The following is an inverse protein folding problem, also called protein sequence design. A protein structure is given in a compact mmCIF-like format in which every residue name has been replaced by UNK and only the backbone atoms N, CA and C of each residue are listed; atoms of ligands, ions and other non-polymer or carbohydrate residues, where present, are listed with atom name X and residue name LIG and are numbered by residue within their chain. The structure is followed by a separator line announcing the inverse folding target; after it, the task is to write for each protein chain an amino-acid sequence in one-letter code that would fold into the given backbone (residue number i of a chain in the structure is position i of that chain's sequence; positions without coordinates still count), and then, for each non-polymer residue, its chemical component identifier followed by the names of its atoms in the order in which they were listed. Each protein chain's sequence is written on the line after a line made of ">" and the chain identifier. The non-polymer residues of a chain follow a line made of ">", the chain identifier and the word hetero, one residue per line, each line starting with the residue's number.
data_IF_536734798015
#
_entry.id   IF_536734798015
#
_cell.length_a   1.000
_cell.length_b   1.000
_cell.length_c   1.000
_cell.angle_alpha   90.00
_cell.angle_beta   90.00
_cell.angle_gamma   90.00
#
_symmetry.space_group_name_H-M   'P 1'
#
loop_
_entity.id
_entity.type
_entity.pdbx_description
1 polymer ?
#
# COMPACT_ATOMS: atom_id res chain seq x y z
N UNK A 1 -1.72 -16.45 -9.18
CA UNK A 1 -1.49 -16.13 -8.44
C UNK A 1 -1.41 -14.93 -8.18
N UNK A 2 -0.89 -14.18 -8.78
CA UNK A 2 -0.77 -12.72 -8.98
C UNK A 2 -2.50 -12.12 -8.85
N UNK A 3 -3.11 -13.46 -9.89
CA UNK A 3 -4.70 -12.70 -10.21
C UNK A 3 -5.18 -13.23 -9.16
N UNK A 4 -4.80 -13.64 -7.81
CA UNK A 4 -5.28 -13.81 -6.61
C UNK A 4 -5.83 -12.78 -5.54
N UNK A 5 -4.29 -12.18 -5.81
CA UNK A 5 -4.04 -10.79 -5.10
C UNK A 5 -4.88 -9.75 -5.58
N UNK A 6 -4.89 -9.61 -7.04
CA UNK A 6 -5.72 -8.86 -7.43
C UNK A 6 -7.11 -8.91 -7.12
N UNK A 7 -7.74 -9.97 -7.88
CA UNK A 7 -9.10 -10.18 -7.42
C UNK A 7 -9.17 -10.08 -5.77
N UNK A 8 -8.59 -10.47 -4.78
CA UNK A 8 -8.97 -10.14 -3.42
C UNK A 8 -8.92 -8.15 -3.32
N UNK A 9 -8.26 -7.55 -3.73
CA UNK A 9 -8.07 -6.20 -3.74
C UNK A 9 -9.30 -5.60 -4.35
N UNK A 10 -9.67 -5.97 -5.37
CA UNK A 10 -10.63 -6.03 -6.36
C UNK A 10 -12.55 -5.76 -5.97
N UNK A 11 -11.89 -7.37 -4.52
CA UNK A 11 -13.28 -7.35 -4.05
C UNK A 11 -13.71 -6.79 -3.06
N UNK A 12 -12.57 -6.14 -2.52
CA UNK A 12 -12.18 -5.40 -1.57
C UNK A 12 -13.11 -3.93 -1.33
N UNK A 13 -12.32 -3.32 -2.55
CA UNK A 13 -12.89 -2.10 -3.00
C UNK A 13 -14.10 -2.29 -3.72
N UNK A 14 -14.78 -3.01 -3.69
CA UNK A 14 -16.21 -2.96 -4.36
C UNK A 14 -17.08 -2.57 -3.47
N UNK A 15 -16.65 -3.98 -1.94
CA UNK A 15 -17.73 -4.23 -1.05
C UNK A 15 -17.10 -2.83 -0.47
N UNK A 16 -16.42 -1.53 -0.72
CA UNK A 16 -16.58 -0.51 -0.54
C UNK A 16 -17.58 0.67 -1.05
N UNK A 17 -18.26 -0.01 -2.17
CA UNK A 17 -19.11 0.61 -3.64
C UNK A 17 -18.41 1.86 -4.36
N UNK A 18 -17.04 1.37 -4.14
CA UNK A 18 -15.76 1.95 -5.31
C UNK A 18 -15.81 0.57 -6.28
N UNK A 19 -15.01 1.67 -7.40
CA UNK A 19 -14.94 1.44 -8.54
C UNK A 19 -13.91 0.83 -9.28
N UNK A 20 -12.79 0.22 -9.06
CA UNK A 20 -11.43 -0.05 -9.27
C UNK A 20 -11.55 -0.58 -10.82
N UNK A 21 -10.74 0.04 -11.69
CA UNK A 21 -10.25 -0.28 -13.02
C UNK A 21 -9.10 -0.34 -13.42
N UNK A 22 -9.15 -1.91 -13.84
CA UNK A 22 -7.66 -2.09 -14.28
C UNK A 22 -6.99 -1.12 -15.46
N UNK A 23 -6.00 -0.67 -14.83
CA UNK A 23 -4.95 0.08 -16.24
C UNK A 23 -4.65 -0.97 -17.39
N UNK A 24 -4.50 -0.95 -18.38
CA UNK A 24 -4.11 -1.86 -19.61
C UNK A 24 -2.32 -1.83 -19.45
N UNK A 25 -1.34 -3.08 -19.61
CA UNK A 25 -0.52 -2.95 -19.19
C UNK A 25 0.04 -2.39 -20.61
N UNK A 26 1.07 -1.85 -20.53
CA UNK A 26 1.72 -1.15 -21.79
C UNK A 26 2.83 -0.99 -21.80
N UNK A 27 3.96 -0.71 -22.20
CA UNK A 27 4.99 -1.06 -22.44
C UNK A 27 5.84 -0.04 -21.38
N UNK A 28 5.34 0.68 -20.56
CA UNK A 28 5.86 1.52 -19.16
C UNK A 28 5.27 0.83 -17.99
N UNK A 29 6.01 1.54 -17.10
CA UNK A 29 4.86 1.09 -15.83
C UNK A 29 3.86 1.94 -15.28
N UNK A 30 2.75 1.10 -14.49
CA UNK A 30 1.39 1.56 -14.24
C UNK A 30 1.06 0.76 -12.93
N UNK A 31 0.13 1.63 -11.99
CA UNK A 31 -0.50 1.10 -11.31
C UNK A 31 -1.32 0.36 -11.55
N UNK A 32 -1.68 -0.91 -11.13
CA UNK A 32 -2.96 -1.96 -11.69
C UNK A 32 -3.87 -1.23 -11.37
N UNK A 33 -4.70 -0.20 -10.78
CA UNK A 33 -6.11 0.46 -10.83
C UNK A 33 -6.05 1.82 -10.66
N UNK A 34 -7.00 2.11 -11.36
CA UNK A 34 -7.66 3.62 -11.56
C UNK A 34 -8.85 3.32 -10.46
N UNK A 35 -9.64 3.72 -9.23
CA UNK A 35 -10.69 4.33 -8.58
C UNK A 35 -11.71 4.63 -9.03
N UNK A 36 -12.62 4.97 -8.65
CA UNK A 36 -13.53 5.62 -9.11
C UNK A 36 -14.95 5.57 -7.90
N UNK A 37 -15.49 6.73 -7.90
CA UNK A 37 -16.76 6.76 -7.07
C UNK A 37 -17.72 5.60 -8.13
N UNK A 38 -19.09 5.35 -7.32
CA UNK A 38 -19.84 4.68 -7.38
C UNK A 38 -20.20 4.91 -8.63
N UNK A 39 -20.20 6.27 -9.13
CA UNK A 39 -21.16 6.49 -10.43
C UNK A 39 -20.13 6.63 -11.49
N UNK A 40 -18.52 5.97 -11.47
CA UNK A 40 -17.33 6.24 -12.48
C UNK A 40 -17.50 7.55 -12.75
N UNK A 41 -17.80 8.76 -12.63
CA UNK A 41 -17.53 9.76 -13.06
C UNK A 41 -15.94 10.19 -12.62
N UNK A 42 -16.05 10.40 -11.43
CA UNK A 42 -14.55 10.98 -10.68
C UNK A 42 -13.60 9.94 -10.50
N UNK A 43 -12.42 10.33 -11.00
CA UNK A 43 -10.79 8.87 -10.55
C UNK A 43 -11.07 9.70 -9.17
N UNK A 44 -10.85 8.79 -7.76
CA UNK A 44 -10.96 8.85 -6.23
C UNK A 44 -9.34 9.23 -6.35
N UNK A 45 -9.03 8.02 -6.13
CA UNK A 45 -7.39 7.70 -6.24
C UNK A 45 -6.65 6.45 -7.43
N UNK A 46 -5.29 6.18 -7.23
CA UNK A 46 -4.58 5.33 -8.34
C UNK A 46 -4.49 4.35 -7.07
N UNK A 47 -4.59 3.05 -7.49
CA UNK A 47 -4.39 1.95 -6.51
C UNK A 47 -2.91 0.68 -6.76
N UNK A 48 -1.94 0.56 -6.18
CA UNK A 48 -1.39 -0.73 -6.60
C UNK A 48 -1.73 -1.62 -5.49
N UNK A 49 -1.52 -3.21 -5.66
CA UNK A 49 -1.57 -3.85 -5.37
C UNK A 49 -0.31 -4.46 -4.95
N UNK A 50 -0.01 -5.11 -3.96
CA UNK A 50 1.52 -6.06 -3.69
C UNK A 50 0.96 -7.28 -2.89
N UNK A 51 1.25 -8.55 -3.63
CA UNK A 51 0.93 -9.60 -2.72
C UNK A 51 2.26 -10.09 -1.95
N UNK A 52 2.53 -10.51 -0.69
CA UNK A 52 3.45 -10.73 0.36
C UNK A 52 2.91 -12.25 0.15
N UNK A 53 4.21 -13.24 0.02
CA UNK A 53 4.31 -14.62 -0.02
C UNK A 53 4.94 -14.87 0.65
N UNK A 54 4.40 -16.50 1.69
CA UNK A 54 5.55 -16.98 2.31
C UNK A 54 6.64 -17.44 1.07
N UNK A 55 7.80 -17.18 1.07
CA UNK A 55 8.91 -17.87 0.42
C UNK A 55 9.54 -18.95 1.04
N UNK A 56 9.41 -20.46 1.27
CA UNK A 56 10.34 -21.11 1.76
C UNK A 56 11.58 -21.56 1.35
N UNK A 57 12.52 -21.19 2.20
CA UNK A 57 13.48 -20.97 1.68
C UNK A 57 14.87 -21.93 1.93
N UNK A 58 15.74 -22.26 0.56
CA UNK A 58 16.48 -23.00 0.75
C UNK A 58 18.05 -22.64 0.44
N UNK A 59 18.99 -21.88 1.35
CA UNK A 59 19.93 -21.34 1.27
C UNK A 59 20.43 -20.46 2.56
N UNK A 60 21.29 -19.41 2.40
CA UNK A 60 21.64 -17.79 2.88
C UNK A 60 21.09 -16.91 2.63
N UNK A 61 20.20 -16.40 2.85
CA UNK A 61 19.18 -15.09 2.03
C UNK A 61 18.92 -13.83 3.27
N UNK A 62 19.56 -12.71 4.15
CA UNK A 62 19.30 -11.82 4.90
C UNK A 62 18.53 -11.22 4.56
N UNK A 63 17.26 -11.24 3.49
CA UNK A 63 16.03 -10.54 3.34
C UNK A 63 15.00 -10.29 4.40
N UNK A 64 15.06 -9.17 5.26
CA UNK A 64 14.23 -9.16 6.01
C UNK A 64 13.08 -8.65 5.78
N UNK A 65 11.83 -9.03 6.95
CA UNK A 65 10.42 -8.00 6.24
C UNK A 65 10.47 -6.77 6.22
N UNK A 66 11.59 -5.92 6.23
CA UNK A 66 11.55 -4.61 6.50
C UNK A 66 12.09 -4.35 4.56
N UNK A 67 13.13 -5.64 4.22
CA UNK A 67 13.79 -5.54 2.98
C UNK A 67 12.89 -5.42 1.84
N UNK A 68 11.34 -6.78 1.89
CA UNK A 68 10.95 -7.17 1.33
C UNK A 68 10.00 -5.91 1.00
N UNK A 69 9.54 -5.45 2.37
CA UNK A 69 8.32 -4.17 2.20
C UNK A 69 9.13 -3.09 1.32
N UNK A 70 10.34 -2.77 1.84
CA UNK A 70 10.99 -1.62 1.25
C UNK A 70 11.31 -1.84 -0.61
N UNK A 71 11.11 -3.27 -0.96
CA UNK A 71 11.10 -3.46 -2.34
C UNK A 71 9.98 -3.24 -2.81
N UNK A 72 9.00 -3.69 -2.54
CA UNK A 72 7.53 -3.37 -2.91
C UNK A 72 6.91 -1.86 -3.53
N UNK A 73 7.60 -0.80 -2.12
CA UNK A 73 7.23 0.41 -1.70
C UNK A 73 7.74 1.11 -2.90
N UNK A 74 9.02 0.76 -3.13
CA UNK A 74 9.78 0.93 -4.47
C UNK A 74 9.53 1.36 -5.48
N UNK A 75 8.41 -0.10 -5.63
CA UNK A 75 8.36 -0.53 -7.20
C UNK A 75 6.90 0.61 -6.83
N UNK A 76 6.24 0.18 -6.29
CA UNK A 76 4.72 0.76 -6.21
C UNK A 76 5.05 2.37 -6.27
N UNK A 77 5.95 2.92 -6.06
CA UNK A 77 6.72 4.26 -6.30
C UNK A 77 6.97 4.64 -7.57
N UNK A 78 7.69 3.61 -8.14
CA UNK A 78 7.70 3.70 -9.94
C UNK A 78 6.67 3.91 -10.42
N UNK A 79 5.75 3.19 -10.19
CA UNK A 79 4.47 2.95 -11.33
C UNK A 79 3.42 4.17 -10.59
N UNK A 80 3.25 4.89 -9.73
CA UNK A 80 2.86 5.61 -9.43
C UNK A 80 3.43 7.36 -9.80
N UNK A 81 4.05 7.19 -9.97
CA UNK A 81 5.75 7.82 -10.78
C UNK A 81 5.43 8.18 -11.63
N UNK A 82 5.24 7.29 -12.86
CA UNK A 82 4.80 6.97 -14.14
C UNK A 82 3.26 7.24 -14.65
N UNK A 83 2.45 7.22 -14.01
CA UNK A 83 1.02 7.95 -14.01
C UNK A 83 0.39 9.03 -13.87
N UNK A 84 0.87 9.31 -12.26
CA UNK A 84 0.60 10.20 -11.19
C UNK A 84 1.71 11.06 -10.72
N UNK A 85 2.54 11.55 -11.95
CA UNK A 85 3.80 12.06 -11.57
C UNK A 85 3.74 13.57 -10.41
N UNK A 86 2.77 14.48 -11.08
CA UNK A 86 2.43 15.78 -10.25
C UNK A 86 1.33 15.29 -9.17
N UNK A 87 1.13 13.82 -8.91
CA UNK A 87 0.19 13.61 -7.91
C UNK A 87 -0.45 14.50 -7.31
N UNK A 88 -1.49 14.47 -8.39
CA UNK A 88 -2.85 15.14 -8.67
C UNK A 88 -3.66 14.76 -7.52
N UNK A 89 -3.74 13.34 -7.22
CA UNK A 89 -5.21 12.65 -6.98
C UNK A 89 -4.13 11.89 -6.19
N UNK A 90 -4.66 10.96 -4.90
CA UNK A 90 -3.83 10.38 -4.21
C UNK A 90 -3.38 9.14 -4.70
N UNK A 91 -2.44 8.27 -4.16
CA UNK A 91 -2.22 6.77 -4.03
C UNK A 91 -2.07 6.00 -3.34
N UNK A 92 -2.64 4.89 -3.28
CA UNK A 92 -3.03 4.13 -2.75
C UNK A 92 -2.50 2.91 -2.46
N UNK A 93 -1.66 2.32 -1.82
CA UNK A 93 -0.69 0.88 -1.81
C UNK A 93 -1.77 -0.18 -0.93
N UNK A 94 -1.72 -1.03 -1.34
CA UNK A 94 -2.22 -2.42 -0.53
C UNK A 94 -1.39 -3.20 -0.81
N UNK A 95 -1.18 -4.15 0.34
CA UNK A 95 -0.58 -5.08 0.70
C UNK A 95 -1.50 -6.29 1.14
N UNK A 96 -1.40 -7.43 0.33
CA UNK A 96 -2.46 -8.43 0.48
C UNK A 96 -1.36 -9.44 0.81
N UNK A 97 -1.16 -9.75 2.20
CA UNK A 97 -0.38 -10.50 2.85
C UNK A 97 -0.85 -12.24 2.84
N UNK A 98 -0.09 -13.14 2.45
CA UNK A 98 -0.71 -14.52 2.52
C UNK A 98 0.69 -14.78 3.31
N UNK A 99 1.67 -14.36 3.82
CA UNK A 99 3.05 -14.83 4.49
C UNK A 99 2.35 -14.67 6.53
N UNK A 100 2.47 -15.51 6.99
CA UNK A 100 2.33 -15.65 8.30
C UNK A 100 3.02 -14.66 8.82
N UNK A 101 4.80 -14.94 8.43
CA UNK A 101 5.61 -14.42 9.18
C UNK A 101 5.75 -13.06 8.83
N UNK A 102 5.25 -11.69 8.28
CA UNK A 102 5.33 -10.54 8.07
C UNK A 102 4.02 -10.14 8.43
N UNK A 103 4.05 -9.19 9.32
CA UNK A 103 2.93 -8.56 10.17
C UNK A 103 2.46 -6.73 9.81
N UNK A 104 1.75 -6.30 10.09
CA UNK A 104 1.20 -5.28 9.80
C UNK A 104 2.23 -4.11 10.81
N UNK A 105 2.75 -4.55 11.78
CA UNK A 105 3.98 -3.55 12.47
C UNK A 105 5.28 -3.53 11.58
N UNK A 106 5.48 -4.81 10.86
CA UNK A 106 6.48 -4.96 9.95
C UNK A 106 6.86 -3.90 8.89
N UNK A 107 5.03 -3.45 8.56
CA UNK A 107 5.30 -2.10 7.57
C UNK A 107 5.77 -0.81 8.47
N UNK A 108 4.62 -0.35 9.56
CA UNK A 108 4.67 0.58 10.47
C UNK A 108 6.26 0.84 10.88
N UNK A 109 6.94 -0.14 11.30
CA UNK A 109 8.57 -0.19 11.12
C UNK A 109 8.84 0.51 9.74
N UNK A 110 9.08 0.16 9.00
CA UNK A 110 9.66 -0.39 7.52
C UNK A 110 9.16 1.69 7.40
N UNK A 111 7.77 2.43 7.21
CA UNK A 111 7.29 3.67 6.81
C UNK A 111 7.67 4.40 7.74
N UNK A 112 7.54 4.25 9.20
CA UNK A 112 8.21 5.35 10.21
C UNK A 112 9.37 5.13 10.86
N UNK A 113 10.47 4.58 10.96
CA UNK A 113 11.57 3.63 12.02
C UNK A 113 11.67 3.72 13.00
N UNK A 114 10.46 3.40 13.32
CA UNK A 114 10.19 3.35 14.41
C UNK A 114 9.27 2.25 15.33
N UNK A 115 9.39 1.52 16.07
CA UNK A 115 8.29 0.48 17.20
C UNK A 115 8.18 1.16 18.30
N UNK A 116 6.52 0.31 18.41
CA UNK A 116 6.28 0.31 19.64
C UNK A 116 6.62 -0.71 20.71
N UNK A 117 6.85 -0.61 21.81
CA UNK A 117 7.21 -1.53 23.08
C UNK A 117 5.93 -1.97 23.61
N UNK A 118 6.25 -3.08 24.35
CA UNK A 118 4.81 -3.57 24.75
C UNK A 118 4.34 -2.90 26.15
N UNK A 119 5.18 -1.93 26.60
CA UNK A 119 5.20 -0.67 27.47
C UNK A 119 4.52 0.52 26.86
N UNK A 120 4.49 0.52 25.60
CA UNK A 120 3.98 1.58 24.82
C UNK A 120 4.66 2.72 24.42
N UNK A 121 6.23 2.36 25.01
CA UNK A 121 7.36 3.19 24.90
C UNK A 121 7.66 3.08 22.48
N UNK A 122 7.62 4.70 22.86
CA UNK A 122 8.70 5.01 20.95
C UNK A 122 9.39 4.54 20.84
N UNK A 123 10.40 3.51 20.21
CA UNK A 123 11.80 3.15 19.96
C UNK A 123 12.31 3.69 18.60
N UNK A 124 13.10 4.79 18.28
CA UNK A 124 13.58 5.35 17.34
C UNK A 124 14.69 3.50 16.80
N UNK A 125 14.33 3.12 15.81
CA UNK A 125 14.41 1.67 15.54
C UNK A 125 16.31 2.35 14.18
N UNK A 126 15.49 3.15 13.32
CA UNK A 126 16.77 3.39 11.89
C UNK A 126 16.40 4.94 11.46
N UNK A 127 16.83 5.51 10.62
CA UNK A 127 16.37 6.60 9.91
C UNK A 127 15.62 5.69 8.54
N UNK A 128 14.60 6.25 8.21
CA UNK A 128 14.01 5.81 6.95
C UNK A 128 14.86 5.74 5.25
N UNK A 129 15.39 6.98 5.60
CA UNK A 129 16.34 7.37 4.54
C UNK A 129 16.25 7.09 3.33
N UNK A 130 16.81 6.34 2.52
CA UNK A 130 16.61 6.46 1.00
C UNK A 130 15.52 6.57 0.14
N UNK A 131 14.02 5.18 1.47
CA UNK A 131 13.18 5.53 1.06
C UNK A 131 12.14 6.74 1.04
N UNK A 132 12.48 7.08 1.98
CA UNK A 132 11.65 8.88 2.64
C UNK A 132 10.90 9.37 1.53
N UNK A 133 11.30 9.74 0.45
CA UNK A 133 10.71 10.68 -0.51
C UNK A 133 9.78 9.70 -1.38
N UNK A 134 9.95 8.06 -1.19
CA UNK A 134 8.82 7.47 -2.01
C UNK A 134 7.56 7.21 -1.27
N UNK A 135 7.94 7.65 -0.05
CA UNK A 135 6.79 7.59 1.39
C UNK A 135 5.55 8.66 1.13
N UNK A 136 6.72 9.67 1.03
CA UNK A 136 5.71 11.15 0.31
C UNK A 136 4.00 10.96 -0.96
N UNK A 137 5.12 10.04 -1.65
CA UNK A 137 4.46 9.53 -2.85
C UNK A 137 2.78 8.84 -3.24
N UNK A 138 3.17 7.86 -1.40
CA UNK A 138 1.57 7.07 -1.39
C UNK A 138 0.95 7.57 -0.06
N UNK A 139 0.05 7.94 -0.02
CA UNK A 139 -1.03 8.67 0.74
C UNK A 139 -1.57 7.79 1.98
N UNK A 140 -1.83 6.37 1.54
CA UNK A 140 -2.53 5.91 2.26
C UNK A 140 -1.70 4.35 1.99
N UNK A 141 -1.52 3.48 2.76
CA UNK A 141 -1.01 1.80 3.19
C UNK A 141 -2.17 1.02 3.48
N UNK A 142 -2.82 0.04 2.79
CA UNK A 142 -3.70 -0.58 3.94
C UNK A 142 -3.08 -2.23 3.65
N UNK A 143 -3.69 -2.56 4.90
CA UNK A 143 -2.79 -4.06 5.36
C UNK A 143 -4.15 -5.16 5.33
N UNK A 144 -4.15 -5.50 4.11
CA UNK A 144 -5.00 -7.00 3.75
C UNK A 144 -4.56 -8.54 4.30
N UNK A 145 -5.25 -9.56 5.14
CA UNK A 145 -4.78 -10.83 5.35
C UNK A 145 -5.48 -11.65 4.67
N UNK A 146 -5.27 -12.63 3.73
CA UNK A 146 -5.82 -12.96 2.99
C UNK A 146 -7.16 -12.31 2.00
N UNK A 147 -7.15 -10.78 1.69
CA UNK A 147 -8.16 -10.14 1.16
C UNK A 147 -8.82 -9.58 2.01
N UNK A 148 -8.94 -9.87 3.46
CA UNK A 148 -9.60 -8.97 4.76
C UNK A 148 -8.76 -7.70 5.27
N UNK A 149 -9.80 -6.74 5.32
CA UNK A 149 -8.88 -5.99 6.10
C UNK A 149 -8.11 -6.27 7.41
N UNK A 150 -6.95 -5.70 7.58
CA UNK A 150 -6.49 -5.96 9.47
C UNK A 150 -6.06 -4.36 9.77
N UNK A 151 -5.46 -3.97 9.19
CA UNK A 151 -4.72 -2.26 9.12
C UNK A 151 -4.81 -1.21 8.40
N UNK A 152 -3.98 0.09 8.30
CA UNK A 152 -3.57 0.74 7.65
C UNK A 152 -2.70 2.09 8.43
N UNK A 153 -2.24 2.18 7.55
CA UNK A 153 -1.65 3.68 8.19
C UNK A 153 -1.38 4.61 7.05
N UNK A 154 -1.84 5.98 7.24
CA UNK A 154 -1.90 7.22 6.70
C UNK A 154 -0.20 8.12 6.96
N UNK A 155 0.05 8.49 5.47
CA UNK A 155 1.27 9.18 5.25
C UNK A 155 0.73 10.35 6.47
N UNK A 156 -0.35 11.54 6.19
CA UNK A 156 -0.38 12.60 6.70
C UNK A 156 0.63 13.52 6.42
N UNK A 157 1.20 13.54 5.03
CA UNK A 157 1.64 14.36 4.58
C UNK A 157 1.22 15.17 3.76
N UNK A 158 0.57 15.11 2.97
CA UNK A 158 -0.76 16.08 1.88
C UNK A 158 -2.05 15.63 2.93
N UNK A 159 -2.26 16.98 3.25
CA UNK A 159 -4.05 17.73 4.06
C UNK A 159 -5.04 17.03 3.12
N UNK A 160 -5.19 17.43 1.71
CA UNK A 160 -5.64 17.50 0.91
C UNK A 160 -6.24 15.99 0.47
N UNK A 161 -5.21 15.60 0.34
CA UNK A 161 -5.15 13.58 0.12
C UNK A 161 -5.35 12.93 1.57
N UNK A 162 -5.59 13.41 2.34
CA UNK A 162 -5.68 12.66 3.78
C UNK A 162 -6.92 12.96 4.05
N UNK A 163 -7.72 14.40 3.95
CA UNK A 163 -8.62 14.70 3.79
C UNK A 163 -9.62 13.99 2.97
N UNK A 164 -9.28 13.79 1.67
CA UNK A 164 -10.06 13.31 0.79
C UNK A 164 -10.82 11.56 1.36
N UNK A 165 -9.54 11.10 1.44
CA UNK A 165 -9.19 9.99 1.55
C UNK A 165 -10.03 9.34 2.74
N UNK A 166 -10.00 10.26 4.18
CA UNK A 166 -10.46 10.02 5.03
C UNK A 166 -12.04 9.93 4.81
N UNK A 167 -12.64 10.65 4.05
CA UNK A 167 -13.81 11.31 3.73
C UNK A 167 -14.43 9.82 3.00
N UNK A 168 -13.40 8.96 1.69
CA UNK A 168 -13.44 8.06 1.25
C UNK A 168 -14.08 6.98 2.20
N UNK A 169 -13.16 6.68 3.51
CA UNK A 169 -13.06 5.42 3.77
C UNK A 169 -13.89 5.78 5.23
N UNK A 170 -14.71 6.94 4.71
CA UNK A 170 -15.69 6.90 6.24
C UNK A 170 -16.22 5.74 6.28
N UNK A 171 -16.51 5.12 7.76
CA UNK A 171 -17.34 4.25 7.97
C UNK A 171 -16.91 2.70 7.25
N UNK A 172 -15.25 2.73 6.49
CA UNK A 172 -14.84 1.43 6.26
C UNK A 172 -13.61 0.59 7.38
N UNK A 173 -12.88 1.96 7.54
CA UNK A 173 -11.60 1.98 8.30
C UNK A 173 -11.66 1.61 9.70
#
# INVERSE_FOLDING_TARGET
>A
MAKAGEKNVESYLQGMDLWPQKIEEGEGKTPDYKVFNNNRDTILFFCEEKTLQYKEFVGLENDTSEDAIKRHIRKAFKQFEAVNKEHNVPNVLIFNNLDTMINPHDLFITVSGYAITENGEILKLHNVGRIEEKLKFIDLYLWLENGEYVNHIWSELNDEHDTKLKTIFSGYL
#
